data_IF_703620109246
#
_entry.id   IF_703620109246
#
_cell.length_a   1.000
_cell.length_b   1.000
_cell.length_c   1.000
_cell.angle_alpha   90.00
_cell.angle_beta   90.00
_cell.angle_gamma   90.00
#
_symmetry.space_group_name_H-M   'P 1'
#
loop_
_entity.id
_entity.type
_entity.pdbx_description
1 polymer ?
#
# COMPACT_ATOMS: atom_id res chain seq x y z
N UNK A 1 -11.05 -22.61 2.12
CA UNK A 1 -11.51 -21.52 1.90
C UNK A 1 -9.95 -20.70 1.74
N UNK A 2 -10.28 -20.06 0.18
CA UNK A 2 -8.69 -18.95 0.09
C UNK A 2 -8.82 -17.81 0.40
N UNK A 3 -7.77 -17.74 1.61
CA UNK A 3 -7.57 -16.18 1.93
C UNK A 3 -6.48 -16.13 1.34
N UNK A 4 -6.79 -14.36 1.03
CA UNK A 4 -5.43 -13.54 -0.07
C UNK A 4 -4.92 -12.44 1.18
N UNK A 5 -3.79 -12.11 1.08
CA UNK A 5 -3.11 -11.35 1.53
C UNK A 5 -1.92 -10.18 1.04
N UNK A 6 -1.85 -8.93 1.26
CA UNK A 6 -1.55 -8.10 0.73
C UNK A 6 0.60 -8.34 1.37
N UNK A 7 1.80 -8.53 0.75
CA UNK A 7 3.44 -8.53 1.04
C UNK A 7 3.44 -7.52 0.39
N UNK A 8 4.38 -6.93 0.95
CA UNK A 8 5.80 -6.06 -0.07
C UNK A 8 7.23 -7.00 -0.39
N UNK A 9 7.05 -6.61 -1.81
CA UNK A 9 8.79 -7.18 -2.63
C UNK A 9 9.25 -6.30 -2.71
N UNK A 10 10.25 -6.03 -3.46
CA UNK A 10 11.24 -5.23 -3.73
C UNK A 10 10.84 -4.39 -5.12
N UNK A 11 9.80 -4.68 -5.81
CA UNK A 11 9.03 -4.39 -6.67
C UNK A 11 7.66 -3.09 -6.58
N UNK A 12 7.32 -3.40 -5.04
CA UNK A 12 6.30 -3.01 -4.94
C UNK A 12 5.33 -3.67 -4.06
N UNK A 13 3.88 -3.55 -3.73
CA UNK A 13 3.09 -4.80 -3.04
C UNK A 13 2.63 -5.60 -4.12
N UNK A 14 2.38 -6.69 -3.56
CA UNK A 14 1.63 -8.11 -4.26
C UNK A 14 0.90 -8.49 -3.56
N UNK A 15 -0.35 -9.33 -3.98
CA UNK A 15 -1.56 -10.14 -3.75
C UNK A 15 -1.18 -11.48 -3.80
N UNK A 16 -0.67 -12.66 -2.64
CA UNK A 16 -0.41 -13.99 -2.79
C UNK A 16 -1.63 -14.18 -1.93
N UNK A 17 -2.08 -15.46 -2.55
CA UNK A 17 -3.40 -16.98 -1.94
C UNK A 17 -2.04 -17.08 -1.03
N UNK A 18 -3.40 -16.89 0.52
CA UNK A 18 -2.81 -18.53 1.51
C UNK A 18 -3.35 -19.48 1.63
N UNK A 19 -2.56 -20.14 1.88
CA UNK A 19 -2.67 -22.08 2.13
C UNK A 19 -3.96 -22.15 3.15
N UNK A 20 -4.68 -22.55 3.31
CA UNK A 20 -5.14 -22.99 4.31
C UNK A 20 -4.83 -24.11 5.87
N UNK A 21 -4.31 -22.96 6.39
CA UNK A 21 -3.06 -23.66 7.86
C UNK A 21 -1.77 -23.11 7.37
N UNK A 22 -1.74 -22.09 6.27
CA UNK A 22 -0.32 -21.16 6.31
C UNK A 22 -0.83 -20.16 6.82
N UNK A 23 0.30 -19.54 7.53
CA UNK A 23 0.26 -17.90 8.60
C UNK A 23 0.80 -17.08 7.18
N UNK A 24 0.14 -15.96 7.21
CA UNK A 24 0.41 -15.30 6.22
C UNK A 24 1.94 -14.45 6.22
N UNK A 25 2.85 -14.35 7.41
CA UNK A 25 4.24 -14.13 7.66
C UNK A 25 4.99 -15.15 6.81
N UNK A 26 4.41 -16.52 6.84
CA UNK A 26 5.00 -17.49 5.98
C UNK A 26 5.34 -17.15 4.77
N UNK A 27 3.91 -17.13 4.24
CA UNK A 27 3.18 -16.97 3.10
C UNK A 27 4.37 -15.61 2.31
N UNK A 28 5.01 -14.93 3.00
CA UNK A 28 5.42 -13.53 2.85
C UNK A 28 6.86 -13.63 2.57
N UNK A 29 7.31 -14.56 3.76
CA UNK A 29 8.90 -15.19 3.71
C UNK A 29 9.08 -15.99 3.14
N UNK A 30 8.31 -16.66 2.36
CA UNK A 30 8.54 -17.37 1.00
C UNK A 30 8.74 -17.41 0.21
N UNK A 31 7.90 -16.16 -0.28
CA UNK A 31 8.07 -14.84 -1.79
C UNK A 31 9.35 -13.63 -1.29
N UNK A 32 9.87 -14.47 -0.34
CA UNK A 32 11.10 -12.84 0.33
C UNK A 32 10.23 -11.58 0.29
N UNK A 33 9.28 -11.57 0.67
CA UNK A 33 8.69 -10.18 1.34
C UNK A 33 8.55 -10.18 2.35
N UNK A 34 7.94 -8.72 2.66
CA UNK A 34 7.33 -9.15 4.04
C UNK A 34 5.79 -8.78 3.99
N UNK A 35 5.29 -9.37 5.26
CA UNK A 35 3.84 -9.34 5.09
C UNK A 35 3.41 -7.49 5.99
N UNK A 36 2.63 -7.23 4.88
CA UNK A 36 2.07 -5.87 4.94
C UNK A 36 0.61 -6.15 5.43
N UNK A 37 -0.34 -6.93 4.96
CA UNK A 37 -1.69 -7.02 5.62
C UNK A 37 -2.03 -8.61 5.50
N UNK A 38 -2.17 -9.01 6.31
CA UNK A 38 -2.41 -10.57 6.68
C UNK A 38 -4.40 -11.01 6.36
N UNK A 39 -4.85 -9.75 6.02
CA UNK A 39 -6.14 -9.92 5.32
C UNK A 39 -7.59 -10.28 6.95
N UNK A 40 -8.33 -10.46 7.05
CA UNK A 40 -8.74 -11.62 5.33
C UNK A 40 -10.04 -11.01 4.12
N UNK A 41 -8.84 -11.43 3.63
CA UNK A 41 -9.34 -11.09 1.71
C UNK A 41 -10.05 -12.04 1.39
N UNK A 42 -11.50 -12.41 1.20
CA UNK A 42 -12.43 -13.12 0.12
C UNK A 42 -12.04 -13.47 -1.13
N UNK A 43 -12.09 -12.73 -1.82
CA UNK A 43 -11.41 -12.58 -3.03
C UNK A 43 -9.87 -12.00 -3.58
N UNK A 44 -9.03 -12.03 -4.64
CA UNK A 44 -8.40 -11.07 -5.48
C UNK A 44 -8.60 -9.86 -5.56
N UNK A 45 -9.88 -9.57 -5.74
CA UNK A 45 -10.23 -7.91 -5.79
C UNK A 45 -10.39 -7.06 -4.26
N UNK A 46 -10.60 -7.57 -3.70
CA UNK A 46 -10.55 -7.33 -2.17
C UNK A 46 -9.40 -6.73 -1.89
N UNK A 47 -8.29 -7.40 -2.01
CA UNK A 47 -7.15 -7.72 -1.88
C UNK A 47 -6.28 -6.29 -2.60
N UNK A 48 -6.99 -6.24 -3.45
CA UNK A 48 -6.31 -5.48 -4.92
C UNK A 48 -7.16 -4.30 -4.61
N UNK A 49 -8.28 -3.93 -4.29
CA UNK A 49 -8.66 -2.45 -3.63
C UNK A 49 -7.22 -1.63 -2.34
N UNK A 50 -7.17 -2.44 -1.40
CA UNK A 50 -6.40 -2.03 -0.82
C UNK A 50 -5.18 -1.97 -1.27
N UNK A 51 -4.37 -2.94 -2.51
CA UNK A 51 -2.87 -2.68 -2.90
C UNK A 51 -3.10 -1.57 -3.24
N UNK A 52 -4.10 -0.91 -4.17
CA UNK A 52 -4.06 0.24 -4.93
C UNK A 52 -3.82 1.54 -4.31
N UNK A 53 -4.98 1.31 -2.54
CA UNK A 53 -4.68 2.08 -2.00
C UNK A 53 -3.57 2.53 -1.37
N UNK A 54 -2.86 1.49 -1.25
CA UNK A 54 -1.25 1.45 -1.05
C UNK A 54 -0.37 2.15 -1.50
N UNK A 55 -0.52 1.72 -2.97
CA UNK A 55 0.40 2.58 -4.08
C UNK A 55 0.13 3.90 -3.92
N UNK A 56 -1.17 4.67 -4.27
CA UNK A 56 -1.88 5.91 -4.07
C UNK A 56 -1.31 6.43 -2.30
N UNK A 57 -1.18 6.22 -1.68
CA UNK A 57 -0.93 6.59 -0.81
C UNK A 57 0.89 7.29 -0.90
N UNK A 58 1.26 6.60 -1.38
CA UNK A 58 3.43 6.63 -1.69
C UNK A 58 2.98 8.00 -2.59
N UNK A 59 2.70 8.13 -3.30
CA UNK A 59 2.49 9.44 -4.35
C UNK A 59 1.74 10.36 -4.03
N UNK A 60 1.28 10.65 -2.63
CA UNK A 60 0.83 12.06 -2.21
C UNK A 60 2.12 12.88 -1.18
N UNK A 61 3.14 12.99 -2.28
CA UNK A 61 3.81 14.44 -2.22
C UNK A 61 2.59 15.34 -1.94
N UNK A 62 3.40 15.90 -0.78
CA UNK A 62 2.60 17.42 -0.08
C UNK A 62 2.22 18.62 -1.48
N UNK A 63 0.76 18.73 -1.29
CA UNK A 63 0.78 19.81 -2.06
C UNK A 63 1.77 20.73 -1.45
N UNK A 64 3.02 21.30 -2.61
CA UNK A 64 3.80 22.30 -1.69
C UNK A 64 3.14 23.26 -2.88
N UNK A 65 1.85 23.84 -2.22
CA UNK A 65 1.13 25.27 -2.83
C UNK A 65 2.15 25.96 -1.03
N UNK A 66 3.18 26.54 -1.25
CA UNK A 66 3.75 27.40 -0.25
C UNK A 66 2.32 28.85 -0.70
N UNK A 67 1.66 29.11 -0.03
CA UNK A 67 0.77 30.13 0.05
C UNK A 67 1.59 30.98 -0.51
N UNK A 68 2.08 31.58 -2.22
CA UNK A 68 2.41 33.11 -2.75
C UNK A 68 1.97 33.83 -1.61
N UNK A 69 2.65 33.98 -0.56
CA UNK A 69 2.40 36.03 0.00
C UNK A 69 2.93 36.44 -1.14
N UNK A 70 1.55 37.09 -1.55
CA UNK A 70 1.66 38.50 -2.42
C UNK A 70 2.16 39.74 -1.54
N UNK A 71 3.18 39.95 -1.10
CA UNK A 71 3.77 41.44 -0.04
C UNK A 71 3.20 42.26 -0.78
N UNK A 72 2.38 43.12 -1.04
CA UNK A 72 1.94 44.63 -1.58
C UNK A 72 2.60 45.19 -0.46
N UNK A 73 4.07 45.19 -0.57
CA UNK A 73 4.52 46.36 0.24
C UNK A 73 5.36 47.05 -1.51
N UNK A 74 4.26 48.08 -1.83
CA UNK A 74 4.62 49.13 -2.98
C UNK A 74 4.69 50.50 -1.84
N UNK A 75 5.96 50.33 -1.29
CA UNK A 75 6.59 51.27 -0.47
C UNK A 75 6.58 52.62 -1.81
N UNK A 76 6.22 54.09 -1.15
CA UNK A 76 6.68 55.38 -2.25
C UNK A 76 5.17 56.01 -3.08
#
# INVERSE_FOLDING_TARGET
>A
MHSFAVIEVEDGFEVIELITGQSAEDAAATQGGQLIDPGPYHSYEDANEVLEQLEVSDDREWPTARPRRVNHNSER
#
